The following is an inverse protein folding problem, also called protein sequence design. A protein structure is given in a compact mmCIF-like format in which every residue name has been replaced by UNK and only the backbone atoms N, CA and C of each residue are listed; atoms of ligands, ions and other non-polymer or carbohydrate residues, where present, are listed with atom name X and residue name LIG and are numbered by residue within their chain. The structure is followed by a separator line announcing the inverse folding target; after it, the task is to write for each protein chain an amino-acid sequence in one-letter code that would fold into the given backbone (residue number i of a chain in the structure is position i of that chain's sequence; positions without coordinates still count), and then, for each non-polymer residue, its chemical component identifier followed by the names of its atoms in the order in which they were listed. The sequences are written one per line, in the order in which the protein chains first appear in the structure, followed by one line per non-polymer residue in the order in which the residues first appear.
data_IF_227690924187
#
_entry.id   IF_227690924187
#
_cell.length_a   1.000
_cell.length_b   1.000
_cell.length_c   1.000
_cell.angle_alpha   90.00
_cell.angle_beta   90.00
_cell.angle_gamma   90.00
#
_symmetry.space_group_name_H-M   'P 1'
#
loop_
_entity.id
_entity.type
_entity.pdbx_description
1 polymer ?
#
# COMPACT_ATOMS: atom_id res chain seq x y z
N UNK A 1 -2.83 -28.99 5.43
CA UNK A 1 -1.97 -27.94 5.78
C UNK A 1 -2.84 -26.37 5.68
N UNK A 2 -3.19 -26.58 4.46
CA UNK A 2 -4.08 -24.84 4.16
C UNK A 2 -5.28 -25.18 5.24
N UNK A 3 -6.21 -26.45 5.62
CA UNK A 3 -7.15 -26.60 6.25
C UNK A 3 -6.68 -26.00 8.20
N UNK A 4 -5.97 -25.86 8.01
CA UNK A 4 -5.10 -25.80 9.86
C UNK A 4 -4.95 -24.00 9.74
N UNK A 5 -4.49 -23.59 8.92
CA UNK A 5 -3.88 -21.95 8.64
C UNK A 5 -5.25 -21.54 8.43
N UNK A 6 -6.10 -22.01 8.03
CA UNK A 6 -7.44 -21.07 7.29
C UNK A 6 -8.53 -21.52 8.60
N UNK A 7 -8.39 -22.29 9.54
CA UNK A 7 -8.82 -22.50 10.84
C UNK A 7 -8.60 -21.12 11.85
N UNK A 8 -7.07 -21.50 11.61
CA UNK A 8 -6.45 -20.20 12.71
C UNK A 8 -6.34 -18.91 12.47
N UNK A 9 -6.29 -18.36 11.41
CA UNK A 9 -6.95 -17.50 10.74
C UNK A 9 -8.16 -16.96 11.11
N UNK A 10 -9.38 -17.38 11.09
CA UNK A 10 -10.89 -17.82 11.39
C UNK A 10 -11.09 -17.38 12.91
N UNK A 11 -10.27 -18.24 13.45
CA UNK A 11 -10.01 -18.07 15.28
C UNK A 11 -9.63 -16.54 15.48
N UNK A 12 -8.64 -16.14 14.75
CA UNK A 12 -8.09 -14.94 14.93
C UNK A 12 -8.81 -13.57 14.97
N UNK A 13 -9.89 -14.04 13.24
CA UNK A 13 -10.91 -12.63 12.61
C UNK A 13 -11.57 -12.75 14.04
N UNK A 14 -12.45 -13.87 14.48
CA UNK A 14 -13.10 -13.73 15.63
C UNK A 14 -13.04 -13.42 16.86
N UNK A 15 -11.56 -13.07 17.34
CA UNK A 15 -11.15 -12.85 18.27
C UNK A 15 -10.90 -10.99 18.08
N UNK A 16 -10.48 -10.87 16.51
CA UNK A 16 -10.70 -9.32 16.48
C UNK A 16 -11.73 -8.45 16.48
N UNK A 17 -12.42 -8.95 15.96
CA UNK A 17 -14.25 -8.65 16.18
C UNK A 17 -14.65 -8.54 17.42
N UNK A 18 -14.46 -9.24 17.90
CA UNK A 18 -15.07 -9.50 19.71
C UNK A 18 -14.27 -7.96 20.31
N UNK A 19 -12.97 -8.04 20.16
CA UNK A 19 -12.02 -7.12 20.85
C UNK A 19 -12.55 -5.64 20.43
N UNK A 20 -13.19 -5.04 18.88
CA UNK A 20 -13.46 -4.00 18.64
C UNK A 20 -14.92 -3.80 18.96
N UNK A 21 -15.81 -5.00 19.48
CA UNK A 21 -17.39 -4.60 19.83
C UNK A 21 -17.01 -4.50 21.60
N UNK A 22 -16.13 -4.83 22.52
CA UNK A 22 -16.30 -3.83 23.30
C UNK A 22 -15.48 -2.96 23.45
N UNK A 23 -15.44 -2.12 22.75
CA UNK A 23 -15.16 -0.54 22.87
C UNK A 23 -14.46 -0.16 24.22
N UNK A 24 -13.71 0.43 24.46
CA UNK A 24 -13.04 0.64 25.64
C UNK A 24 -12.70 2.00 25.40
N UNK A 25 -13.20 2.54 26.64
CA UNK A 25 -12.87 4.33 26.42
C UNK A 25 -10.96 4.61 27.11
N UNK A 26 -10.21 5.79 26.76
CA UNK A 26 -8.88 6.16 26.93
C UNK A 26 -8.58 5.87 28.56
N UNK A 27 -9.89 6.51 29.64
CA UNK A 27 -9.84 6.44 30.47
C UNK A 27 -10.05 5.19 31.19
N UNK A 28 -10.41 4.41 30.76
CA UNK A 28 -10.92 2.60 31.18
C UNK A 28 -9.57 2.27 31.26
N UNK A 29 -8.84 2.57 30.23
CA UNK A 29 -7.76 1.82 29.97
C UNK A 29 -6.56 2.33 30.67
N UNK A 30 -6.19 3.59 30.61
CA UNK A 30 -5.03 4.52 31.35
C UNK A 30 -5.61 4.93 32.60
N UNK A 31 -6.60 5.23 33.38
CA UNK A 31 -6.98 5.57 34.57
C UNK A 31 -7.17 7.01 34.07
N UNK A 32 -6.89 7.72 33.61
CA UNK A 32 -7.30 9.22 33.05
C UNK A 32 -7.65 9.41 31.81
N UNK A 33 -7.90 10.81 31.75
CA UNK A 33 -8.42 11.15 30.15
C UNK A 33 -7.12 11.44 29.42
N UNK A 34 -6.74 11.14 27.99
CA UNK A 34 -5.69 11.66 27.26
C UNK A 34 -6.26 13.11 26.66
N UNK A 35 -5.90 14.36 27.76
CA UNK A 35 -6.26 15.50 27.39
C UNK A 35 -5.51 16.32 27.73
N UNK A 36 -5.10 17.75 27.14
CA UNK A 36 -4.53 18.66 27.75
C UNK A 36 -3.29 19.10 27.35
N UNK A 37 -3.14 20.70 27.68
CA UNK A 37 -1.64 20.97 26.65
C UNK A 37 -0.11 20.43 26.62
N UNK A 38 -0.06 19.44 27.39
CA UNK A 38 0.99 18.60 27.13
C UNK A 38 0.85 17.58 25.83
N UNK A 39 -0.25 17.40 24.98
CA UNK A 39 -0.33 16.93 23.97
C UNK A 39 -0.11 17.33 22.64
N UNK A 40 1.04 17.41 22.10
CA UNK A 40 1.34 17.98 21.25
C UNK A 40 0.10 18.12 20.27
N UNK A 41 0.04 19.94 19.88
CA UNK A 41 -1.32 20.14 19.04
C UNK A 41 -1.35 19.57 17.85
N UNK A 42 -2.81 18.86 18.06
CA UNK A 42 -3.10 17.94 17.03
C UNK A 42 -2.87 18.72 15.51
N UNK A 43 -2.31 18.24 14.72
CA UNK A 43 -2.57 18.19 13.30
C UNK A 43 -1.89 19.21 12.60
N UNK A 44 -0.17 19.41 13.22
CA UNK A 44 0.58 20.00 12.23
C UNK A 44 1.08 18.79 11.57
N UNK A 45 1.12 18.80 10.26
CA UNK A 45 1.96 17.86 9.07
C UNK A 45 1.78 18.17 7.93
N UNK A 46 2.57 17.89 6.86
CA UNK A 46 2.99 18.70 6.15
C UNK A 46 2.40 18.33 5.29
N UNK A 47 1.69 19.84 3.81
CA UNK A 47 1.15 19.64 3.43
C UNK A 47 1.41 19.51 2.21
N UNK A 48 0.73 19.02 0.82
CA UNK A 48 0.85 18.66 -0.41
C UNK A 48 1.00 19.40 -1.29
N UNK A 49 1.71 20.06 -2.03
CA UNK A 49 1.84 21.17 -3.15
C UNK A 49 1.97 20.57 -4.09
N UNK A 50 1.19 21.62 -5.57
CA UNK A 50 1.40 21.33 -6.96
C UNK A 50 2.73 21.44 -7.15
N UNK A 51 3.26 20.50 -8.24
CA UNK A 51 5.00 20.41 -8.57
C UNK A 51 4.67 19.99 -9.82
N UNK A 52 6.15 20.16 -10.57
CA UNK A 52 5.93 19.62 -11.83
C UNK A 52 6.86 18.27 -11.81
N UNK A 53 6.57 17.59 -12.50
CA UNK A 53 7.20 15.95 -13.38
C UNK A 53 8.91 16.08 -12.69
N UNK A 54 9.66 16.89 -13.24
CA UNK A 54 10.92 16.80 -12.57
C UNK A 54 11.29 17.03 -11.14
N UNK A 55 10.45 18.07 -10.53
CA UNK A 55 10.83 17.95 -9.27
C UNK A 55 9.97 16.71 -8.35
N UNK A 56 8.74 16.13 -8.78
CA UNK A 56 8.28 15.40 -8.14
C UNK A 56 9.72 13.65 -8.30
N UNK A 57 10.23 13.84 -9.20
CA UNK A 57 11.28 12.71 -9.30
C UNK A 57 12.61 12.88 -8.67
N UNK A 58 13.11 14.08 -8.87
CA UNK A 58 13.84 14.45 -7.13
C UNK A 58 13.48 14.31 -6.32
N UNK A 59 12.27 14.85 -5.67
CA UNK A 59 12.07 14.69 -4.23
C UNK A 59 12.22 13.23 -4.20
N UNK A 60 11.71 11.96 -4.82
CA UNK A 60 11.19 10.71 -4.32
C UNK A 60 13.15 10.68 -4.48
N UNK A 61 13.56 10.44 -5.19
CA UNK A 61 15.22 10.55 -5.43
C UNK A 61 15.62 10.93 -3.88
N UNK A 62 15.14 12.11 -3.91
CA UNK A 62 15.92 12.28 -2.11
C UNK A 62 15.43 11.76 -0.82
N UNK A 63 13.77 11.06 -1.00
CA UNK A 63 13.33 10.51 0.02
C UNK A 63 13.65 8.67 -0.19
N UNK A 64 14.44 8.51 -0.73
CA UNK A 64 15.38 7.19 -0.92
C UNK A 64 16.35 7.18 0.13
N UNK A 65 17.15 8.26 -0.24
CA UNK A 65 18.21 8.68 0.13
C UNK A 65 18.02 8.84 2.20
N UNK A 66 18.83 7.65 2.61
CA UNK A 66 19.15 7.81 4.15
C UNK A 66 19.28 8.99 4.80
N UNK A 67 20.35 9.78 4.28
CA UNK A 67 21.08 10.82 4.55
C UNK A 67 20.14 12.11 4.99
N UNK A 68 19.25 12.49 3.93
CA UNK A 68 18.83 13.26 3.60
C UNK A 68 17.30 13.42 4.93
N UNK A 69 17.44 14.56 5.52
CA UNK A 69 16.24 14.56 6.52
C UNK A 69 14.98 14.77 6.11
N UNK A 70 14.01 14.16 7.00
CA UNK A 70 12.59 14.72 6.31
C UNK A 70 12.33 15.42 6.20
N UNK A 71 12.76 16.30 7.45
CA UNK A 71 12.50 17.66 8.04
C UNK A 71 12.70 18.53 6.73
N UNK A 72 13.73 17.92 5.96
CA UNK A 72 14.20 19.23 4.80
C UNK A 72 13.03 18.81 3.73
N UNK A 73 12.34 17.36 3.45
CA UNK A 73 11.77 16.88 2.59
C UNK A 73 9.99 17.75 2.72
N UNK A 74 10.20 18.04 4.27
CA UNK A 74 8.68 18.71 4.67
C UNK A 74 8.23 19.45 4.46
N UNK A 75 8.75 20.85 3.33
CA UNK A 75 8.96 22.13 3.31
C UNK A 75 7.75 21.76 1.84
N UNK A 76 8.13 20.65 1.15
CA UNK A 76 7.72 20.33 -0.15
C UNK A 76 7.06 19.44 -0.67
N UNK A 77 6.20 18.54 0.47
CA UNK A 77 5.52 17.60 -0.39
C UNK A 77 4.78 17.28 -1.61
N UNK A 78 5.51 16.37 -2.68
CA UNK A 78 4.52 16.42 -3.86
C UNK A 78 2.95 16.20 -3.66
N UNK A 79 2.22 16.94 -4.62
CA UNK A 79 0.69 15.82 -4.36
C UNK A 79 1.14 15.22 -5.85
N UNK A 80 0.18 14.11 -6.05
CA UNK A 80 -0.33 13.73 -7.04
C UNK A 80 -0.14 12.25 -7.18
N UNK A 81 0.09 11.74 -5.91
CA UNK A 81 0.96 9.78 -5.30
C UNK A 81 -0.67 9.65 -4.95
N UNK A 82 -1.28 9.03 -5.35
CA UNK A 82 -2.36 8.37 -4.69
C UNK A 82 -2.42 6.58 -5.23
N UNK A 83 -2.74 5.32 -4.17
CA UNK A 83 -3.19 4.07 -5.05
C UNK A 83 -1.83 3.25 -5.76
N UNK A 84 -2.32 3.14 -6.23
CA UNK A 84 -1.08 2.55 -7.98
C UNK A 84 0.41 3.23 -8.24
N UNK A 85 -0.06 4.72 -8.26
CA UNK A 85 1.05 5.10 -8.55
C UNK A 85 1.96 5.77 -7.48
N UNK A 86 1.15 5.74 -5.72
CA UNK A 86 2.38 5.67 -4.37
C UNK A 86 3.28 4.46 -4.13
N UNK A 87 2.32 3.38 -4.61
CA UNK A 87 3.13 2.12 -4.48
C UNK A 87 4.14 1.97 -5.27
N UNK A 88 4.10 2.35 -6.73
CA UNK A 88 4.56 1.90 -7.78
C UNK A 88 6.32 2.93 -7.80
N UNK A 89 5.68 4.15 -6.68
CA UNK A 89 7.26 4.88 -6.75
C UNK A 89 8.02 4.58 -5.97
N UNK A 90 7.38 4.07 -4.63
CA UNK A 90 8.12 3.66 -3.34
C UNK A 90 9.04 2.57 -4.01
N UNK A 91 7.75 1.45 -4.75
CA UNK A 91 8.90 0.39 -4.88
C UNK A 91 9.81 0.33 -6.01
N UNK A 92 9.96 1.24 -6.91
CA UNK A 92 11.07 1.16 -8.06
C UNK A 92 12.23 2.31 -6.97
N UNK A 93 11.92 2.94 -6.51
CA UNK A 93 12.92 3.93 -5.77
C UNK A 93 13.39 2.60 -4.25
N UNK A 94 12.70 1.65 -4.08
CA UNK A 94 13.15 1.11 -3.02
C UNK A 94 13.37 2.13 -1.81
N UNK A 95 11.90 2.82 -1.65
CA UNK A 95 12.44 3.46 -0.22
C UNK A 95 12.27 3.13 1.21
N UNK A 96 12.93 3.32 1.71
CA UNK A 96 13.14 2.67 3.13
C UNK A 96 11.91 2.77 4.00
N UNK A 97 11.57 1.49 5.10
CA UNK A 97 9.89 1.36 5.29
C UNK A 97 9.84 2.59 5.74
N UNK A 98 10.84 2.59 7.34
CA UNK A 98 10.61 4.53 7.85
C UNK A 98 10.07 5.60 7.22
N UNK A 99 10.90 5.72 6.45
CA UNK A 99 10.42 6.69 5.25
C UNK A 99 9.37 6.82 4.22
N UNK A 100 8.94 5.42 3.73
CA UNK A 100 7.85 4.91 2.74
C UNK A 100 6.53 5.36 3.77
N UNK A 101 6.57 4.89 5.16
CA UNK A 101 5.41 4.83 6.12
C UNK A 101 5.38 6.53 6.79
N UNK A 102 6.13 7.73 6.25
CA UNK A 102 6.55 8.69 6.91
C UNK A 102 5.73 9.29 5.66
N UNK A 103 5.93 9.05 4.41
CA UNK A 103 5.34 9.41 3.27
C UNK A 103 3.82 9.38 2.84
N UNK A 104 3.18 7.98 3.35
CA UNK A 104 2.06 7.26 3.54
C UNK A 104 1.13 8.03 4.33
N UNK A 105 1.55 8.64 5.77
CA UNK A 105 1.34 9.32 6.63
C UNK A 105 0.77 10.75 6.13
N UNK A 106 1.78 11.43 5.83
CA UNK A 106 1.48 12.61 5.05
C UNK A 106 0.35 12.41 3.78
N UNK A 107 0.60 11.62 3.16
CA UNK A 107 -0.31 11.04 1.77
C UNK A 107 -1.65 11.23 2.28
N UNK A 108 -2.15 10.39 3.46
CA UNK A 108 -3.25 10.16 3.73
C UNK A 108 -3.78 11.47 4.70
N UNK A 109 -3.17 11.78 5.73
CA UNK A 109 -3.56 12.58 6.11
C UNK A 109 -3.33 14.15 5.31
N UNK A 110 -3.36 14.52 4.28
CA UNK A 110 -3.69 15.26 3.12
C UNK A 110 -4.88 14.73 2.13
N UNK A 111 -5.20 13.68 2.41
CA UNK A 111 -6.36 13.28 1.39
C UNK A 111 -7.90 13.08 2.24
N UNK A 112 -7.75 13.20 3.42
CA UNK A 112 -8.97 12.96 4.34
C UNK A 112 -8.73 13.81 5.57
N UNK A 113 -9.09 15.01 5.37
CA UNK A 113 -9.34 16.11 6.40
C UNK A 113 -10.31 15.73 7.62
N UNK A 114 -10.41 15.95 8.75
CA UNK A 114 -11.21 16.56 9.81
C UNK A 114 -12.05 17.22 9.30
N UNK A 115 -13.23 17.29 9.55
CA UNK A 115 -14.27 18.11 9.24
C UNK A 115 -14.11 20.05 10.05
N UNK A 116 -13.48 20.67 9.53
CA UNK A 116 -13.07 21.91 10.10
C UNK A 116 -14.18 22.40 11.38
N UNK A 117 -12.72 22.61 12.47
CA UNK A 117 -13.15 23.65 13.70
C UNK A 117 -14.61 23.38 14.70
N UNK A 118 -14.72 22.76 15.68
CA UNK A 118 -14.78 23.28 16.58
C UNK A 118 -15.58 21.53 17.85
N UNK A 119 -15.04 20.88 17.00
CA UNK A 119 -16.27 19.59 17.61
C UNK A 119 -14.98 18.69 18.41
N UNK A 120 -15.50 18.04 19.45
CA UNK A 120 -15.40 17.13 20.64
C UNK A 120 -14.35 15.61 20.34
N UNK A 121 -13.59 15.08 20.88
CA UNK A 121 -12.55 14.39 20.78
C UNK A 121 -13.23 12.78 19.75
N UNK A 122 -14.71 12.74 19.90
CA UNK A 122 -15.78 11.65 18.70
C UNK A 122 -15.29 11.85 17.40
N UNK A 123 -15.38 13.29 16.69
CA UNK A 123 -14.76 13.33 15.38
C UNK A 123 -13.55 13.08 15.05
N UNK A 124 -12.14 13.72 15.77
CA UNK A 124 -10.93 13.09 15.55
C UNK A 124 -10.77 11.27 15.34
N UNK A 125 -11.63 10.61 16.16
CA UNK A 125 -11.64 9.50 16.33
C UNK A 125 -12.09 8.69 15.00
N UNK A 126 -13.04 9.75 14.10
CA UNK A 126 -14.00 9.18 12.73
C UNK A 126 -12.92 9.53 11.70
N UNK A 127 -12.24 10.13 11.44
CA UNK A 127 -11.69 10.91 10.47
C UNK A 127 -9.70 9.97 10.46
N UNK A 128 -9.39 9.37 11.99
CA UNK A 128 -8.58 8.49 11.63
C UNK A 128 -8.82 7.10 11.10
N UNK A 129 -10.01 6.82 11.39
CA UNK A 129 -10.83 5.65 10.86
C UNK A 129 -10.96 5.30 9.67
N UNK A 130 -11.70 6.63 9.33
CA UNK A 130 -11.62 6.78 7.46
C UNK A 130 -10.01 6.69 6.83
N UNK A 131 -9.33 7.41 7.48
CA UNK A 131 -7.69 7.19 7.23
C UNK A 131 -7.24 5.49 7.19
N UNK A 132 -7.33 5.02 8.24
CA UNK A 132 -6.87 3.59 8.16
C UNK A 132 -7.68 2.53 7.35
N UNK A 133 -8.84 2.97 7.51
CA UNK A 133 -9.61 2.19 6.25
C UNK A 133 -9.32 2.69 5.08
N UNK A 134 -9.35 3.56 4.73
CA UNK A 134 -8.52 3.80 3.08
C UNK A 134 -7.52 3.30 2.89
N UNK A 135 -6.64 3.36 3.62
CA UNK A 135 -4.80 2.97 3.48
C UNK A 135 -5.24 1.43 3.25
N UNK A 136 -5.85 1.02 4.54
CA UNK A 136 -6.04 -0.74 4.43
C UNK A 136 -6.62 -1.17 3.12
N UNK A 137 -7.62 -0.52 2.67
CA UNK A 137 -8.22 -1.07 1.31
C UNK A 137 -7.32 -0.94 0.18
N UNK A 138 -6.54 1.18 0.14
CA UNK A 138 -5.75 0.48 -1.19
C UNK A 138 -4.29 -0.40 -0.99
N UNK A 139 -3.95 -1.07 -0.25
CA UNK A 139 -3.02 -2.11 0.57
C UNK A 139 -3.57 -3.00 -0.35
N UNK A 140 -5.01 -3.99 -0.07
CA UNK A 140 -5.68 -4.98 -0.49
C UNK A 140 -5.32 -4.28 -1.90
N UNK A 141 -6.19 -3.80 -2.15
CA UNK A 141 -6.61 -3.71 -3.70
C UNK A 141 -5.41 -3.71 -4.82
N UNK A 142 -3.71 -3.40 -4.30
CA UNK A 142 -2.59 -3.28 -5.05
C UNK A 142 -2.12 -4.78 -4.79
N UNK A 143 -2.14 -5.38 -3.45
CA UNK A 143 -1.68 -6.92 -3.36
C UNK A 143 -2.61 -7.60 -4.43
N UNK A 144 -4.33 -7.57 -4.79
CA UNK A 144 -5.11 -8.26 -5.23
C UNK A 144 -4.01 -8.32 -6.55
N UNK A 145 -4.42 -6.82 -7.29
CA UNK A 145 -3.76 -6.60 -8.50
C UNK A 145 -2.62 -7.39 -8.49
N UNK A 146 -1.43 -7.44 -7.75
CA UNK A 146 -0.14 -8.08 -8.44
C UNK A 146 -0.70 -9.79 -8.11
N UNK A 147 -1.45 -10.27 -7.24
CA UNK A 147 -1.22 -11.73 -7.42
C UNK A 147 -2.07 -11.95 -8.72
N UNK A 148 -3.62 -11.30 -8.99
CA UNK A 148 -3.77 -11.68 -10.16
C UNK A 148 -3.25 -11.66 -11.79
N UNK A 149 -2.44 -10.82 -11.76
CA UNK A 149 -1.27 -10.51 -12.66
C UNK A 149 -0.04 -11.86 -12.72
N UNK A 150 -0.04 -12.25 -11.44
CA UNK A 150 0.85 -13.56 -11.13
C UNK A 150 -0.03 -14.54 -11.77
N UNK A 151 -1.10 -15.25 -11.26
CA UNK A 151 -1.65 -16.19 -11.69
C UNK A 151 -2.59 -16.00 -12.87
N UNK A 152 -2.09 -14.99 -13.62
CA UNK A 152 -2.74 -14.98 -15.19
C UNK A 152 -1.78 -14.78 -16.04
N UNK A 153 -0.62 -15.21 -15.82
CA UNK A 153 0.90 -15.27 -16.49
C UNK A 153 1.34 -16.99 -17.20
N UNK A 154 0.44 -17.69 -16.06
CA UNK A 154 0.70 -19.66 -16.71
C UNK A 154 -0.12 -20.12 -17.26
N UNK A 155 -1.16 -18.86 -18.65
CA UNK A 155 -2.21 -19.56 -19.46
C UNK A 155 -1.58 -19.19 -20.46
N UNK A 156 -0.80 -18.63 -20.89
CA UNK A 156 -0.41 -17.89 -22.37
C UNK A 156 0.65 -18.33 -22.56
N UNK A 157 1.32 -19.51 -23.07
CA UNK A 157 2.29 -19.97 -23.65
C UNK A 157 1.89 -20.06 -25.05
N UNK A 158 2.36 -18.36 -25.47
CA UNK A 158 2.35 -18.30 -27.21
C UNK A 158 2.66 -19.06 -28.16
N UNK A 159 1.95 -20.04 -29.33
CA UNK A 159 2.82 -20.93 -30.12
C UNK A 159 3.47 -19.91 -30.43
N UNK A 160 4.59 -21.21 -30.28
CA UNK A 160 6.02 -20.97 -31.35
C UNK A 160 5.64 -20.83 -32.66
N UNK A 161 5.55 -19.73 -33.44
CA UNK A 161 5.14 -19.67 -35.14
C UNK A 161 6.56 -20.10 -35.78
N UNK A 162 7.11 -21.55 -35.90
CA UNK A 162 7.97 -21.52 -36.66
C UNK A 162 6.92 -21.53 -38.04
N UNK A 163 7.28 -20.66 -38.93
CA UNK A 163 7.46 -20.50 -40.31
C UNK A 163 8.70 -19.69 -41.35
N UNK A 164 9.29 -19.75 -42.02
CA UNK A 164 10.04 -19.28 -42.69
C UNK A 164 9.52 -18.76 -43.82
N UNK A 165 10.00 -17.91 -44.52
CA UNK A 165 10.18 -17.22 -45.89
C UNK A 165 9.18 -16.27 -46.65
N UNK A 166 9.83 -15.43 -47.90
CA UNK A 166 10.11 -14.55 -47.92
C UNK A 166 9.30 -13.65 -48.67
N UNK A 167 9.16 -12.41 -48.63
CA UNK A 167 9.09 -11.03 -49.66
C UNK A 167 8.69 -10.90 -50.73
N UNK A 168 8.01 -9.93 -51.36
CA UNK A 168 8.31 -8.66 -51.42
C UNK A 168 6.36 -7.48 -51.17
N UNK A 169 6.52 -6.23 -51.40
CA UNK A 169 6.31 -5.02 -52.29
C UNK A 169 5.28 -4.30 -51.56
N UNK A 170 5.97 -2.76 -51.83
CA UNK A 170 5.04 -1.42 -51.73
C UNK A 170 3.97 -0.59 -51.14
N UNK A 171 4.92 0.58 -50.51
CA UNK A 171 4.40 1.75 -50.64
C UNK A 171 2.24 1.85 -49.85
N UNK A 172 2.77 2.83 -48.85
CA UNK A 172 2.28 4.03 -48.61
C UNK A 172 1.35 4.05 -47.10
N UNK A 173 1.62 5.62 -46.81
CA UNK A 173 1.11 6.28 -46.22
C UNK A 173 1.22 6.99 -44.74
N UNK A 174 1.88 7.85 -44.35
CA UNK A 174 2.02 8.33 -43.05
C UNK A 174 1.06 9.02 -42.56
N UNK A 175 0.77 8.48 -40.97
CA UNK A 175 -0.10 8.98 -40.57
C UNK A 175 0.37 8.72 -39.11
N UNK A 176 0.59 9.71 -38.22
CA UNK A 176 1.41 10.17 -36.89
C UNK A 176 0.03 9.61 -36.12
N UNK A 177 0.42 8.64 -35.17
CA UNK A 177 0.25 7.80 -34.12
C UNK A 177 1.32 8.52 -33.14
N UNK A 178 0.90 9.64 -32.39
CA UNK A 178 1.93 10.18 -31.17
C UNK A 178 1.65 9.22 -30.21
N UNK A 179 2.33 7.85 -30.21
CA UNK A 179 2.93 7.38 -28.95
C UNK A 179 3.73 7.96 -28.18
N UNK A 180 2.88 8.29 -26.74
CA UNK A 180 3.34 8.77 -26.10
C UNK A 180 4.40 7.77 -25.42
N UNK A 181 5.52 7.21 -26.05
CA UNK A 181 6.51 6.25 -25.35
C UNK A 181 7.58 6.80 -25.73
N UNK A 182 8.36 7.45 -24.65
CA UNK A 182 10.10 7.65 -24.88
C UNK A 182 9.94 8.29 -22.89
N UNK A 183 10.04 6.95 -22.25
CA UNK A 183 10.56 6.96 -20.37
C UNK A 183 11.76 6.20 -20.72
N UNK A 184 13.25 6.88 -20.71
CA UNK A 184 14.47 6.24 -20.86
C UNK A 184 14.78 7.31 -19.62
N UNK A 185 14.52 6.86 -18.28
CA UNK A 185 15.30 7.07 -17.25
C UNK A 185 15.72 5.38 -16.96
N UNK A 186 16.72 5.09 -17.03
CA UNK A 186 17.11 3.88 -17.05
C UNK A 186 16.91 2.96 -15.44
N UNK A 187 16.03 3.40 -15.07
CA UNK A 187 15.17 2.49 -13.90
C UNK A 187 14.54 1.26 -14.31
N UNK A 188 15.07 0.19 -14.09
CA UNK A 188 14.86 -1.43 -14.90
C UNK A 188 13.11 -1.57 -13.76
N UNK A 189 12.07 -1.75 -14.45
CA UNK A 189 10.55 -1.89 -13.66
C UNK A 189 11.00 -3.07 -12.81
N UNK A 190 10.89 -2.81 -11.34
CA UNK A 190 11.04 -4.48 -10.59
C UNK A 190 10.07 -5.65 -11.20
N UNK A 191 10.77 -6.46 -10.95
CA UNK A 191 9.71 -7.69 -11.34
C UNK A 191 8.84 -7.91 -10.03
N UNK A 192 7.63 -8.86 -10.54
CA UNK A 192 6.32 -8.97 -10.15
C UNK A 192 6.92 -9.29 -8.14
N UNK A 193 7.43 -10.14 -8.13
CA UNK A 193 8.35 -10.52 -7.24
C UNK A 193 8.74 -10.23 -6.26
N UNK A 194 9.39 -8.85 -6.87
CA UNK A 194 10.24 -7.81 -5.93
C UNK A 194 8.91 -6.80 -5.67
N UNK A 195 8.18 -6.37 -6.49
CA UNK A 195 6.84 -5.32 -6.07
C UNK A 195 5.81 -6.58 -4.75
N UNK A 196 5.60 -7.44 -4.60
CA UNK A 196 5.13 -8.88 -3.99
C UNK A 196 5.80 -8.14 -2.74
N UNK A 197 7.73 -8.65 -2.41
CA UNK A 197 7.92 -8.72 -1.24
C UNK A 197 7.99 -7.06 -0.85
N UNK A 198 8.08 -6.38 -1.47
CA UNK A 198 8.29 -4.96 -0.93
C UNK A 198 6.69 -4.42 0.18
N UNK A 199 5.87 -4.75 -1.32
CA UNK A 199 4.58 -4.66 -0.78
C UNK A 199 4.19 -5.37 0.98
N UNK A 200 4.18 -6.74 0.91
CA UNK A 200 4.30 -7.61 2.56
C UNK A 200 5.37 -7.08 3.80
N UNK A 201 6.43 -6.60 3.35
CA UNK A 201 7.33 -5.79 3.99
C UNK A 201 6.51 -4.69 4.72
N UNK A 202 6.22 -3.75 4.22
CA UNK A 202 5.57 -2.45 4.21
C UNK A 202 4.08 -2.76 4.49
N UNK A 203 3.03 -3.76 4.55
CA UNK A 203 2.17 -4.45 4.97
C UNK A 203 2.29 -4.41 6.78
N UNK A 204 3.75 -5.61 7.11
CA UNK A 204 3.79 -5.90 7.87
C UNK A 204 4.12 -4.98 8.73
N UNK A 205 5.29 -3.87 8.13
CA UNK A 205 6.06 -2.43 9.13
C UNK A 205 4.43 -1.86 9.43
N UNK A 206 3.79 -1.39 8.50
CA UNK A 206 2.73 -0.68 8.97
C UNK A 206 1.87 -1.35 9.75
N UNK A 207 1.60 -2.71 9.60
CA UNK A 207 0.64 -3.42 10.77
C UNK A 207 1.09 -3.14 12.21
N UNK A 208 2.69 -3.55 12.51
CA UNK A 208 3.06 -3.23 13.91
C UNK A 208 3.41 -1.68 14.20
N UNK A 209 3.11 -1.11 13.26
CA UNK A 209 2.59 0.76 13.73
C UNK A 209 1.14 0.76 13.56
N UNK A 210 0.03 -0.04 13.72
CA UNK A 210 -1.18 0.32 14.25
C UNK A 210 -1.89 1.24 13.61
N UNK A 211 -1.24 0.96 11.69
CA UNK A 211 -1.62 1.87 10.88
C UNK A 211 -3.04 1.07 9.75
N UNK A 212 -2.88 -0.31 10.15
CA UNK A 212 -4.17 -1.13 9.00
C UNK A 212 -5.42 -1.53 10.31
N UNK A 213 -6.42 -1.83 9.05
CA UNK A 213 -6.90 -2.56 9.90
C UNK A 213 -7.43 -4.53 9.63
N UNK A 214 -6.65 -4.70 10.88
CA UNK A 214 -6.25 -6.19 10.99
C UNK A 214 -7.26 -7.48 10.03
N UNK A 215 -8.80 -6.58 10.48
CA UNK A 215 -10.03 -7.42 9.80
C UNK A 215 -9.90 -7.15 8.79
N UNK A 216 -9.44 -6.75 8.18
CA UNK A 216 -9.86 -6.33 6.23
C UNK A 216 -8.44 -7.26 5.90
N UNK A 217 -7.73 -7.23 6.29
CA UNK A 217 -6.48 -7.63 5.89
C UNK A 217 -7.10 -9.37 5.96
N UNK A 218 -7.21 -10.06 7.11
CA UNK A 218 -7.61 -11.60 7.16
C UNK A 218 -8.68 -11.81 6.47
N UNK A 219 -9.50 -10.67 6.42
CA UNK A 219 -10.92 -11.12 5.66
C UNK A 219 -10.32 -11.34 4.01
N UNK A 220 -9.33 -10.58 3.80
CA UNK A 220 -8.94 -11.02 2.47
C UNK A 220 -7.99 -11.79 1.97
N UNK A 221 -7.23 -12.16 2.75
CA UNK A 221 -6.66 -13.41 3.06
C UNK A 221 -7.30 -14.69 2.76
N UNK A 222 -8.43 -14.68 3.84
CA UNK A 222 -9.34 -16.10 3.74
C UNK A 222 -10.15 -15.84 2.49
N UNK A 223 -10.25 -14.59 1.60
CA UNK A 223 -11.22 -15.05 0.76
C UNK A 223 -9.67 -15.60 -0.47
N UNK A 224 -9.00 -14.91 -0.82
CA UNK A 224 -7.88 -15.65 -1.28
C UNK A 224 -7.42 -17.07 -0.96
N UNK A 225 -7.38 -17.39 0.41
CA UNK A 225 -7.07 -18.69 0.63
C UNK A 225 -8.29 -19.87 -0.03
N UNK A 226 -9.89 -19.30 -0.37
CA UNK A 226 -10.91 -20.23 -0.68
C UNK A 226 -11.14 -19.85 -1.62
N UNK A 227 -10.83 -19.10 -2.72
CA UNK A 227 -10.77 -19.04 -3.57
C UNK A 227 -10.03 -19.95 -4.62
N UNK A 228 -8.95 -19.55 -4.50
CA UNK A 228 -7.36 -20.17 -4.94
C UNK A 228 -7.10 -21.73 -4.62
N UNK A 229 -7.35 -22.25 -3.62
CA UNK A 229 -7.07 -23.90 -3.28
C UNK A 229 -5.61 -23.95 -3.86
N UNK A 230 -4.73 -23.42 -3.96
CA UNK A 230 -3.41 -23.50 -4.52
C UNK A 230 -1.90 -23.25 -3.48
N UNK A 231 -1.33 -24.34 -3.68
CA UNK A 231 0.20 -24.52 -3.09
C UNK A 231 1.05 -22.86 -3.36
N UNK A 232 0.80 -22.15 -4.80
CA UNK A 232 1.81 -21.49 -5.09
C UNK A 232 0.90 -20.09 -4.32
N UNK A 233 -0.77 -19.78 -4.35
CA UNK A 233 -1.12 -19.05 -3.91
C UNK A 233 -1.10 -19.09 -2.05
N UNK A 234 -0.81 -20.27 -1.60
CA UNK A 234 -0.63 -20.35 0.00
C UNK A 234 0.78 -19.82 -0.08
N UNK A 235 1.75 -19.91 -0.77
CA UNK A 235 3.42 -20.04 -0.32
C UNK A 235 3.45 -18.19 -0.83
N UNK A 236 2.54 -17.45 -1.77
CA UNK A 236 2.69 -16.06 -1.58
C UNK A 236 2.22 -15.43 -0.23
N UNK A 237 0.62 -16.10 -0.05
CA UNK A 237 0.35 -15.28 1.37
C UNK A 237 0.64 -15.57 2.46
N UNK A 238 1.74 -16.83 2.82
CA UNK A 238 2.39 -17.40 4.13
C UNK A 238 2.80 -16.33 4.60
N UNK A 239 3.77 -15.30 4.39
CA UNK A 239 4.09 -14.63 4.96
C UNK A 239 2.83 -13.66 5.70
N UNK A 240 2.10 -13.08 5.35
CA UNK A 240 1.00 -12.01 5.60
C UNK A 240 0.12 -13.05 6.54
N UNK A 241 -0.29 -14.36 6.47
CA UNK A 241 -0.72 -15.53 7.32
C UNK A 241 0.42 -15.58 9.04
N UNK A 242 1.35 -15.31 8.96
CA UNK A 242 2.41 -15.81 10.01
C UNK A 242 2.30 -14.25 11.00
N UNK A 243 2.17 -13.21 10.29
CA UNK A 243 2.08 -12.05 11.22
C UNK A 243 0.61 -12.08 11.87
N UNK A 244 -0.55 -12.25 10.49
CA UNK A 244 -1.37 -12.07 11.33
C UNK A 244 -1.65 -12.96 12.43
N UNK A 245 -1.36 -13.86 12.48
CA UNK A 245 -1.44 -15.02 12.91
C UNK A 245 -0.83 -15.33 14.50
N UNK A 246 0.15 -14.35 14.20
CA UNK A 246 1.13 -14.31 15.39
C UNK A 246 1.08 -13.17 16.81
N UNK A 247 -0.02 -12.88 17.01
CA UNK A 247 0.05 -12.13 18.45
C UNK A 247 -0.19 -12.99 19.51
N UNK A 248 0.49 -13.17 20.36
CA UNK A 248 0.68 -14.78 21.67
C UNK A 248 0.31 -13.35 22.57
#
# INVERSE_FOLDING_TARGET
MLLFFSKAIRRRFRAINESRAQKRKAGQVYGVPLNGHLLLKSGSFPEQRPSNEEFRKKWIEALSLHNKRLRSLADHVPHGYRRKSLFEVLISHNIPFLRATWFIKVTYLNQVRPASSSVSSSTQDKAQFSRTELWTKDIVEYLQQLMDEYFSKDGSVAPVSIRDQPSPSLLSSSAHKIDSSVLTSDMEDPCLHSKWWYMVHLLHWNYSEGLLLPSVVIEWVLSQLQEKDSVEALEMLLPIVFEVIEVY
#
